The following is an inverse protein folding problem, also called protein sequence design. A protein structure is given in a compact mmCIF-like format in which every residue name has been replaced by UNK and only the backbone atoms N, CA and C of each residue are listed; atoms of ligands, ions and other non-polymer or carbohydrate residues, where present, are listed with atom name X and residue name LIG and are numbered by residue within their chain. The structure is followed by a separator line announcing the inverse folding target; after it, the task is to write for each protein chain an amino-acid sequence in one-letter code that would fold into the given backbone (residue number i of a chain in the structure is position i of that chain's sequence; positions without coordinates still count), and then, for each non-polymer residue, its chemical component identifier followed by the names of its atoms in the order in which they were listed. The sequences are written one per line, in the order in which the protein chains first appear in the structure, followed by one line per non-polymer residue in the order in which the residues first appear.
data_IF_928457889086
#
_entry.id   IF_928457889086
#
_cell.length_a   1.000
_cell.length_b   1.000
_cell.length_c   1.000
_cell.angle_alpha   90.00
_cell.angle_beta   90.00
_cell.angle_gamma   90.00
#
_symmetry.space_group_name_H-M   'P 1'
#
loop_
_entity.id
_entity.type
_entity.pdbx_description
1 polymer ?
#
# COMPACT_ATOMS: atom_id res chain seq x y z
N UNK A 1 -1.37 -5.20 -7.88
CA UNK A 1 -1.25 -5.16 -6.45
C UNK A 1 -2.80 -4.56 -5.31
N UNK A 2 -3.70 -4.54 -5.42
CA UNK A 2 -5.24 -4.73 -5.12
C UNK A 2 -5.26 -5.82 -4.55
N UNK A 3 -4.54 -7.03 -4.99
CA UNK A 3 -4.70 -8.61 -4.62
C UNK A 3 -3.81 -8.61 -3.39
N UNK A 4 -2.99 -7.85 -3.04
CA UNK A 4 -1.86 -7.39 -1.71
C UNK A 4 -2.47 -6.66 -1.28
N UNK A 5 -3.43 -5.86 -1.38
CA UNK A 5 -3.69 -4.85 -0.20
C UNK A 5 -5.25 -5.54 -0.26
N UNK A 6 -6.03 -6.12 -0.20
CA UNK A 6 -7.44 -6.90 -0.51
C UNK A 6 -8.25 -6.06 0.27
N UNK A 7 -9.48 -5.87 0.72
CA UNK A 7 -10.66 -5.68 0.61
C UNK A 7 -10.84 -5.06 2.53
N UNK A 8 -9.65 -5.56 3.11
CA UNK A 8 -9.90 -5.21 4.65
C UNK A 8 -8.54 -4.36 5.13
N UNK A 9 -8.35 -3.87 6.29
CA UNK A 9 -6.94 -3.02 6.49
C UNK A 9 -5.96 -4.32 6.55
N UNK A 10 -5.78 -5.55 7.11
CA UNK A 10 -4.58 -6.49 6.68
C UNK A 10 -4.89 -7.11 5.10
N UNK A 11 -3.77 -7.55 4.75
CA UNK A 11 -3.66 -7.81 3.88
C UNK A 11 -4.18 -9.79 3.51
N UNK A 12 -4.47 -10.22 2.56
CA UNK A 12 -5.40 -11.36 2.67
C UNK A 12 -3.87 -12.42 2.38
N UNK A 13 -2.82 -11.96 1.95
CA UNK A 13 -1.35 -12.61 1.74
C UNK A 13 -0.73 -12.32 3.13
N UNK A 14 -0.55 -11.89 3.97
CA UNK A 14 -0.33 -12.02 5.32
C UNK A 14 0.66 -13.03 5.47
N UNK A 15 2.08 -12.60 5.40
CA UNK A 15 2.95 -13.74 5.93
C UNK A 15 3.17 -14.80 4.42
N UNK A 16 2.67 -14.37 3.58
CA UNK A 16 2.97 -15.48 1.85
C UNK A 16 4.18 -14.44 1.16
N UNK A 17 4.64 -15.00 0.74
CA UNK A 17 5.88 -14.66 -0.31
C UNK A 17 4.84 -14.04 -1.80
N UNK A 18 5.65 -13.41 -2.20
CA UNK A 18 5.06 -12.83 -3.56
C UNK A 18 6.16 -12.83 -4.27
N UNK A 19 6.29 -13.12 -5.88
CA UNK A 19 6.82 -12.90 -7.28
C UNK A 19 6.39 -12.10 -7.92
N UNK A 20 7.46 -11.04 -8.07
CA UNK A 20 6.85 -10.53 -9.52
C UNK A 20 5.73 -9.31 -9.81
N UNK A 21 5.57 -9.04 -8.69
CA UNK A 21 4.62 -7.34 -8.55
C UNK A 21 5.14 -6.51 -9.30
N UNK A 22 3.85 -6.75 -10.45
CA UNK A 22 4.29 -5.03 -10.99
C UNK A 22 3.96 -4.20 -10.47
N UNK A 23 5.07 -2.67 -10.93
CA UNK A 23 4.54 -1.19 -10.52
C UNK A 23 5.35 -0.38 -10.92
N UNK A 24 4.86 0.92 -10.32
CA UNK A 24 5.68 1.94 -10.88
C UNK A 24 6.43 2.60 -9.67
N UNK A 25 7.42 2.54 -9.72
CA UNK A 25 7.82 3.71 -8.47
C UNK A 25 7.56 5.06 -8.23
N UNK A 26 6.96 5.41 -7.09
CA UNK A 26 6.15 7.05 -6.93
C UNK A 26 7.04 7.71 -6.17
N UNK A 27 7.60 7.06 -4.88
CA UNK A 27 8.26 7.77 -3.81
C UNK A 27 9.47 7.09 -3.36
N UNK A 28 10.16 7.55 -2.70
CA UNK A 28 11.60 6.85 -2.24
C UNK A 28 11.85 7.52 -1.10
N UNK A 29 12.23 6.52 -0.36
CA UNK A 29 12.45 7.18 1.59
C UNK A 29 13.97 6.58 2.26
N UNK A 30 14.64 7.35 1.85
CA UNK A 30 16.29 6.90 1.82
C UNK A 30 16.33 6.87 3.29
N UNK A 31 15.80 7.56 4.90
CA UNK A 31 15.90 7.78 5.93
C UNK A 31 14.81 6.95 6.90
N UNK A 32 14.90 6.99 7.89
CA UNK A 32 13.82 6.11 8.74
C UNK A 32 13.36 4.85 8.47
N UNK A 33 12.25 4.54 8.29
CA UNK A 33 11.77 3.21 7.80
C UNK A 33 11.77 3.24 5.88
N UNK A 34 13.02 3.26 6.05
CA UNK A 34 13.87 3.05 4.81
C UNK A 34 12.96 2.02 3.92
N UNK A 35 12.52 2.69 2.17
CA UNK A 35 11.84 1.71 1.62
C UNK A 35 11.53 2.63 0.32
N UNK A 36 10.51 2.40 -0.46
CA UNK A 36 9.84 2.41 -1.63
C UNK A 36 8.63 2.32 -1.60
N UNK A 37 7.49 3.35 -2.36
CA UNK A 37 5.83 3.48 -2.83
C UNK A 37 5.98 2.55 -4.03
N UNK A 38 5.16 1.95 -4.51
CA UNK A 38 5.23 1.11 -6.05
C UNK A 38 3.43 1.35 -6.31
N UNK A 39 3.17 2.23 -7.12
CA UNK A 39 1.55 2.23 -7.59
C UNK A 39 1.40 1.13 -9.00
N UNK A 40 0.14 0.34 -8.98
CA UNK A 40 -0.45 -0.50 -9.78
C UNK A 40 -0.34 0.33 -11.00
N UNK A 41 0.23 -0.29 -12.28
CA UNK A 41 0.08 -0.29 -13.74
C UNK A 41 -1.05 -0.70 -14.42
N UNK A 42 -1.89 -1.36 -13.54
CA UNK A 42 -3.17 -2.01 -13.98
C UNK A 42 -4.14 -1.99 -12.73
N UNK A 43 -5.08 -0.88 -12.16
CA UNK A 43 -5.56 -0.84 -11.25
C UNK A 43 -7.13 -0.98 -11.71
N UNK A 44 -7.38 -1.56 -10.80
CA UNK A 44 -8.90 -1.92 -10.31
C UNK A 44 -9.71 -0.22 -10.01
N UNK A 45 -11.37 -1.21 -10.42
CA UNK A 45 -12.48 0.23 -10.13
C UNK A 45 -12.79 0.27 -8.57
N UNK A 46 -12.52 -0.69 -7.77
CA UNK A 46 -13.16 -1.37 -6.31
C UNK A 46 -12.36 -0.10 -5.78
N UNK A 47 -12.94 0.58 -5.10
CA UNK A 47 -12.96 1.62 -4.30
C UNK A 47 -12.42 0.86 -3.04
N UNK A 48 -12.32 0.06 -2.33
CA UNK A 48 -11.91 -0.69 -1.06
C UNK A 48 -10.67 -1.72 -0.97
N UNK A 49 -9.90 -1.88 -2.67
CA UNK A 49 -8.35 -2.13 -2.75
C UNK A 49 -7.60 -0.99 -3.00
N UNK A 50 -6.61 -1.19 -2.19
CA UNK A 50 -5.25 -0.18 -2.84
C UNK A 50 -4.71 -0.57 -4.18
N UNK A 51 -3.96 0.78 -4.48
CA UNK A 51 -3.50 0.43 -5.92
C UNK A 51 -1.97 0.93 -5.10
N UNK A 52 -1.50 1.48 -4.11
CA UNK A 52 -0.25 1.94 -3.50
C UNK A 52 0.41 0.63 -2.51
N UNK A 53 1.23 0.30 -3.31
CA UNK A 53 1.80 -1.15 -1.72
C UNK A 53 3.32 -0.09 -1.37
N UNK A 54 3.83 -0.28 -0.11
CA UNK A 54 5.14 0.49 0.05
C UNK A 54 5.81 -0.75 0.47
N UNK A 55 7.51 -1.02 -0.34
CA UNK A 55 8.29 -1.72 -0.17
C UNK A 55 9.73 -1.65 0.73
N UNK A 56 9.51 -1.76 1.95
CA UNK A 56 10.70 -1.91 2.86
C UNK A 56 11.53 -2.83 2.99
N UNK A 57 12.28 -1.72 2.91
CA UNK A 57 14.00 -2.36 2.44
C UNK A 57 15.09 -2.62 3.55
N UNK A 58 14.09 -2.70 5.13
CA UNK A 58 15.09 -2.49 6.26
C UNK A 58 16.15 -1.49 6.20
N UNK A 59 17.20 -1.96 7.11
CA UNK A 59 18.71 -1.40 6.63
C UNK A 59 19.07 -0.48 5.34
N UNK A 60 18.70 -1.26 4.23
CA UNK A 60 19.82 -1.29 3.00
C UNK A 60 18.62 -0.13 2.04
N UNK A 61 19.71 0.95 1.82
CA UNK A 61 18.90 2.10 0.94
C UNK A 61 18.08 1.47 -0.60
N UNK A 62 17.42 2.43 -0.75
CA UNK A 62 16.64 1.92 -1.81
C UNK A 62 17.66 2.73 -3.32
N UNK A 63 17.72 1.48 -4.20
CA UNK A 63 18.64 1.78 -5.20
C UNK A 63 17.53 2.46 -6.29
N UNK A 64 16.48 2.60 -6.82
CA UNK A 64 15.30 2.62 -7.22
C UNK A 64 14.97 4.16 -7.22
N UNK A 65 14.59 4.78 -8.39
CA UNK A 65 14.28 5.63 -8.50
C UNK A 65 12.56 6.56 -9.04
N UNK A 66 11.70 7.51 -8.59
CA UNK A 66 10.43 7.57 -9.34
C UNK A 66 10.91 7.59 -10.51
N UNK A 67 9.40 7.07 -10.96
CA UNK A 67 9.37 6.62 -12.70
C UNK A 67 9.96 5.58 -12.85
N UNK A 68 10.70 4.85 -12.11
CA UNK A 68 11.08 3.38 -12.64
C UNK A 68 9.77 2.27 -12.87
N UNK A 69 10.17 1.88 -13.43
CA UNK A 69 8.80 0.40 -13.54
C UNK A 69 9.64 -1.00 -13.16
N UNK A 70 9.24 -1.18 -11.96
CA UNK A 70 9.75 -2.57 -11.22
C UNK A 70 8.82 -3.82 -11.53
N UNK A 71 9.33 -4.60 -11.47
CA UNK A 71 9.05 -6.09 -10.27
C UNK A 71 9.90 -6.43 -8.84
N UNK A 72 8.88 -6.62 -8.24
CA UNK A 72 8.93 -6.72 -6.86
C UNK A 72 8.76 -8.32 -6.09
N UNK A 73 9.48 -8.78 -5.85
CA UNK A 73 9.45 -10.21 -5.47
C UNK A 73 9.96 -9.76 -3.73
N UNK A 74 9.07 -10.78 -2.70
CA UNK A 74 9.27 -10.66 -1.24
C UNK A 74 8.42 -11.25 -0.07
N UNK A 75 8.32 -10.66 1.10
CA UNK A 75 7.02 -11.39 2.00
C UNK A 75 6.29 -10.10 2.23
N UNK A 76 5.02 -10.42 2.04
CA UNK A 76 3.78 -9.51 2.56
C UNK A 76 3.61 -9.33 3.93
N UNK A 77 4.29 -8.82 4.58
CA UNK A 77 3.63 -8.23 5.85
C UNK A 77 2.91 -7.11 6.46
N UNK A 78 2.14 -6.87 7.47
CA UNK A 78 1.60 -5.83 8.24
C UNK A 78 2.55 -5.11 9.31
N UNK A 79 2.57 -3.80 9.34
CA UNK A 79 3.14 -2.74 10.17
C UNK A 79 2.48 -1.99 10.93
N UNK A 80 2.35 -2.25 11.93
CA UNK A 80 1.93 -1.11 13.25
C UNK A 80 3.00 -0.13 13.22
N UNK A 81 2.79 0.89 13.30
CA UNK A 81 3.04 2.52 13.69
C UNK A 81 3.54 2.35 14.67
N UNK A 82 2.12 2.29 15.72
CA UNK A 82 2.17 2.36 16.80
C UNK A 82 0.61 1.50 17.46
N UNK A 83 0.35 1.53 19.21
CA UNK A 83 -0.70 1.16 19.66
C UNK A 83 -1.80 1.99 19.01
N UNK A 84 -3.06 1.06 18.79
CA UNK A 84 -4.36 1.40 18.12
C UNK A 84 -4.06 2.20 16.70
N UNK A 85 -3.12 2.02 15.96
CA UNK A 85 -2.89 2.59 14.29
C UNK A 85 -3.40 1.68 13.47
N UNK A 86 -4.11 1.67 12.22
CA UNK A 86 -4.25 1.03 11.14
C UNK A 86 -2.75 0.43 10.84
N UNK A 87 -2.80 -1.05 10.45
CA UNK A 87 -1.34 -1.95 9.40
C UNK A 87 -1.04 -0.79 8.39
N UNK A 88 -0.14 -1.06 8.50
CA UNK A 88 0.44 -0.48 6.61
C UNK A 88 1.07 -1.91 6.17
N UNK A 89 0.02 -2.35 4.89
CA UNK A 89 0.71 -3.89 4.34
C UNK A 89 1.80 -3.40 3.27
N UNK A 90 2.87 -4.10 3.38
CA UNK A 90 4.03 -3.82 3.11
C UNK A 90 4.80 -5.24 2.31
N UNK A 91 5.72 -4.98 1.62
CA UNK A 91 6.84 -6.21 1.42
C UNK A 91 8.03 -6.03 1.96
N UNK A 92 8.64 -7.11 2.38
CA UNK A 92 9.56 -7.31 2.86
C UNK A 92 10.85 -8.41 2.55
N UNK A 93 11.80 -7.79 2.72
CA UNK A 93 13.00 -8.55 2.47
C UNK A 93 13.08 -8.76 0.99
N UNK A 94 13.00 -7.30 0.04
CA UNK A 94 12.79 -7.54 -1.28
C UNK A 94 13.86 -7.72 -2.15
N UNK A 95 13.12 -8.32 -3.54
CA UNK A 95 14.14 -8.46 -4.12
C UNK A 95 13.74 -7.63 -5.34
N UNK A 96 14.25 -6.41 -6.34
CA UNK A 96 13.57 -5.46 -7.30
C UNK A 96 14.44 -5.83 -8.29
N UNK A 97 14.14 -5.94 -9.38
CA UNK A 97 14.27 -5.80 -10.65
C UNK A 97 13.55 -4.80 -11.55
N UNK A 98 14.72 -3.99 -11.89
CA UNK A 98 14.04 -2.51 -12.88
C UNK A 98 13.89 -2.69 -14.26
N UNK A 99 12.66 -2.59 -14.58
CA UNK A 99 12.52 -2.65 -16.21
C UNK A 99 12.58 -1.69 -17.11
N UNK A 100 12.37 -0.77 -16.96
CA UNK A 100 12.59 0.35 -17.10
C UNK A 100 12.72 1.66 -16.56
N UNK A 101 13.02 3.12 -16.97
CA UNK A 101 13.19 3.77 -15.91
C UNK A 101 12.91 5.54 -16.79
N UNK A 102 12.11 6.31 -16.03
CA UNK A 102 11.40 7.92 -16.58
C UNK A 102 10.24 7.37 -16.73
N UNK A 103 9.35 6.88 -16.72
CA UNK A 103 8.14 6.81 -16.66
C UNK A 103 7.11 7.61 -16.00
N UNK A 104 6.14 8.10 -17.11
CA UNK A 104 5.01 8.76 -16.34
C UNK A 104 4.54 8.43 -15.05
N UNK A 105 4.68 9.17 -13.77
CA UNK A 105 3.81 9.11 -12.85
C UNK A 105 2.80 9.07 -13.19
N UNK A 106 1.74 8.04 -12.39
CA UNK A 106 0.09 7.94 -12.21
C UNK A 106 -0.25 9.61 -11.70
N UNK A 107 -1.57 9.91 -12.19
CA UNK A 107 -1.83 11.06 -12.06
C UNK A 107 -1.93 10.91 -10.44
N UNK A 108 -1.90 12.13 -9.44
CA UNK A 108 -2.24 12.28 -8.24
C UNK A 108 -4.17 12.39 -7.91
N UNK A 109 -4.41 11.52 -7.33
CA UNK A 109 -6.20 11.68 -6.40
C UNK A 109 -6.26 13.54 -6.21
N UNK A 110 -7.23 13.66 -6.45
CA UNK A 110 -7.09 15.13 -5.08
C UNK A 110 -8.31 14.76 -4.42
N UNK A 111 -8.04 14.98 -3.01
CA UNK A 111 -8.67 15.08 -2.06
C UNK A 111 -9.10 16.61 -1.88
N UNK A 112 -10.43 16.70 -1.53
CA UNK A 112 -10.89 18.46 -1.15
C UNK A 112 -12.03 17.54 0.26
N UNK A 113 -12.92 18.08 0.88
CA UNK A 113 -14.00 17.88 2.09
C UNK A 113 -15.03 17.65 1.61
N UNK A 114 -15.79 17.43 0.26
CA UNK A 114 -16.55 16.48 -0.61
C UNK A 114 -16.13 15.24 -0.60
N UNK A 115 -14.87 14.77 -0.94
CA UNK A 115 -14.15 13.43 -0.98
C UNK A 115 -13.87 12.47 0.09
N UNK A 116 -14.13 13.47 1.08
CA UNK A 116 -14.15 12.52 2.61
C UNK A 116 -15.32 12.14 3.36
N UNK A 117 -15.80 11.28 3.79
CA UNK A 117 -16.70 10.77 4.48
C UNK A 117 -17.01 11.31 5.63
N UNK A 118 -17.91 11.81 6.34
CA UNK A 118 -18.69 12.55 7.30
C UNK A 118 -17.85 11.30 8.94
N UNK A 119 -18.39 10.00 8.31
CA UNK A 119 -18.09 9.12 10.02
C UNK A 119 -16.57 8.32 9.31
N UNK A 120 -16.25 8.32 10.71
CA UNK A 120 -14.87 8.31 10.76
C UNK A 120 -14.19 7.01 10.81
N UNK A 121 -14.87 5.74 11.33
CA UNK A 121 -14.70 4.41 11.52
C UNK A 121 -16.12 3.81 11.67
N UNK A 122 -15.97 2.48 11.45
CA UNK A 122 -16.80 1.38 11.97
C UNK A 122 -16.91 1.20 12.84
N UNK A 123 -18.01 0.35 14.03
CA UNK A 123 -18.18 0.04 15.18
C UNK A 123 -17.60 -1.43 15.00
N UNK A 124 -16.69 -2.11 15.92
CA UNK A 124 -16.46 -3.47 16.48
C UNK A 124 -16.97 -3.89 17.66
N UNK A 125 -17.65 -3.10 18.36
CA UNK A 125 -18.42 -3.36 19.48
C UNK A 125 -17.29 -3.68 20.81
N UNK A 126 -16.35 -2.59 20.36
CA UNK A 126 -14.83 -2.83 21.78
C UNK A 126 -14.05 -3.54 21.43
N UNK A 127 -13.99 -4.08 19.98
CA UNK A 127 -12.79 -4.96 19.16
C UNK A 127 -11.93 -4.53 18.55
N UNK A 128 -11.25 -5.12 17.42
CA UNK A 128 -10.41 -4.76 16.49
C UNK A 128 -11.66 -4.71 14.82
N UNK A 129 -11.09 -3.80 14.13
CA UNK A 129 -11.68 -3.87 12.90
C UNK A 129 -10.83 -4.05 11.98
N UNK A 130 -9.83 -4.71 12.03
CA UNK A 130 -8.89 -5.38 10.94
C UNK A 130 -9.16 -5.78 10.34
N UNK A 131 -10.35 -6.70 10.78
CA UNK A 131 -11.40 -7.87 9.87
C UNK A 131 -12.86 -7.54 8.97
N UNK A 132 -12.87 -6.16 9.54
CA UNK A 132 -14.22 -5.52 8.80
C UNK A 132 -13.72 -5.21 7.17
N UNK A 133 -14.40 -5.74 7.02
CA UNK A 133 -14.74 -4.79 5.19
C UNK A 133 -14.19 -3.23 5.29
N UNK A 134 -13.49 -2.82 4.18
CA UNK A 134 -13.79 -1.44 3.99
C UNK A 134 -15.12 -1.07 3.49
N UNK A 135 -15.38 0.19 4.42
CA UNK A 135 -16.82 0.97 3.24
C UNK A 135 -16.03 2.09 2.68
N UNK A 136 -15.28 2.82 1.92
CA UNK A 136 -14.82 4.03 1.72
C UNK A 136 -15.27 5.04 1.12
N UNK A 137 -17.07 4.53 1.19
CA UNK A 137 -18.19 5.94 0.75
C UNK A 137 -18.54 6.42 2.07
N UNK A 138 -18.38 5.20 2.98
CA UNK A 138 -19.30 5.38 4.33
C UNK A 138 -18.04 5.62 5.27
N UNK A 139 -16.81 5.33 5.56
CA UNK A 139 -16.00 5.37 6.62
C UNK A 139 -14.37 6.22 6.19
N UNK A 140 -14.56 7.42 6.36
CA UNK A 140 -13.37 8.63 6.47
C UNK A 140 -11.94 7.44 6.48
N UNK A 141 -11.52 6.29 7.94
CA UNK A 141 -10.77 5.98 7.56
C UNK A 141 -10.09 4.49 6.61
N UNK A 142 -11.18 4.49 5.97
CA UNK A 142 -11.48 3.15 4.64
C UNK A 142 -10.80 4.14 3.00
N UNK A 143 -11.15 5.69 3.35
CA UNK A 143 -10.45 6.34 2.10
C UNK A 143 -8.48 5.79 1.80
N UNK A 144 -8.57 5.97 0.96
CA UNK A 144 -6.87 6.00 0.96
C UNK A 144 -5.95 6.51 1.32
#
# INVERSE_FOLDING_TARGET
IHDIQGTTRVSPLEGTAVTGVPGIVTGVRSSGSRGFWIQDTAPDDDPRTGEGLFVYTGSTAPTVKAGDSVLVSGKVAEYYPGTGTQSLTQITAPRVTVLSSGNALPAPVVLDARSVPGRYVPSADGGAIDALPLDPATYALDLY
#
